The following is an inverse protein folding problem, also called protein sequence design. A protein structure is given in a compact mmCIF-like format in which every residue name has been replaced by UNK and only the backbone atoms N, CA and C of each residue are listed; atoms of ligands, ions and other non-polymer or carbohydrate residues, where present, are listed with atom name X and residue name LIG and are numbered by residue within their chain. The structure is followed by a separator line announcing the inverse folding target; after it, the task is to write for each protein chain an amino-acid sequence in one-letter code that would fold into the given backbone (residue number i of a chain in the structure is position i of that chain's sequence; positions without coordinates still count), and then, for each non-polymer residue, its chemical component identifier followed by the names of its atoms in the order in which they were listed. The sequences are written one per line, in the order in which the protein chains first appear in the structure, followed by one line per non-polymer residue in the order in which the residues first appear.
data_IF_561552121583
#
_entry.id   IF_561552121583
#
_cell.length_a   1.000
_cell.length_b   1.000
_cell.length_c   1.000
_cell.angle_alpha   90.00
_cell.angle_beta   90.00
_cell.angle_gamma   90.00
#
_symmetry.space_group_name_H-M   'P 1'
#
loop_
_entity.id
_entity.type
_entity.pdbx_description
1 polymer ?
#
# COMPACT_ATOMS: atom_id res chain seq x y z
N UNK A 1 -3.16 -11.50 -12.92
CA UNK A 1 -3.46 -11.48 -11.43
C UNK A 1 -4.89 -11.09 -11.27
N UNK A 2 -5.68 -11.17 -10.18
CA UNK A 2 -7.18 -11.01 -9.83
C UNK A 2 -6.47 -9.77 -8.96
N UNK A 3 -7.83 -8.65 -9.54
CA UNK A 3 -7.34 -7.41 -8.79
C UNK A 3 -8.69 -6.50 -8.35
N UNK A 4 -8.83 -5.62 -7.98
CA UNK A 4 -10.26 -5.06 -7.48
C UNK A 4 -10.44 -4.24 -8.51
N UNK A 5 -11.37 -3.89 -9.49
CA UNK A 5 -11.82 -3.51 -10.30
C UNK A 5 -13.32 -2.39 -10.10
N UNK A 6 -13.66 -2.64 -8.82
CA UNK A 6 -14.96 -2.17 -8.61
C UNK A 6 -15.00 -0.46 -7.93
N UNK A 7 -15.70 0.25 -7.74
CA UNK A 7 -15.63 1.93 -7.30
C UNK A 7 -14.88 1.96 -5.63
N UNK A 8 -13.73 2.54 -6.03
CA UNK A 8 -13.24 3.00 -5.24
C UNK A 8 -13.77 4.03 -4.01
N UNK A 9 -14.13 5.19 -4.86
CA UNK A 9 -14.85 6.38 -3.70
C UNK A 9 -15.88 5.24 -2.35
N UNK A 10 -15.98 4.16 -2.80
CA UNK A 10 -17.04 3.50 -2.08
C UNK A 10 -16.61 2.87 -0.51
N UNK A 11 -15.25 2.22 -1.16
CA UNK A 11 -14.41 1.79 0.08
C UNK A 11 -13.95 3.11 0.56
N UNK A 12 -13.48 4.23 -0.13
CA UNK A 12 -12.56 5.15 1.14
C UNK A 12 -14.13 5.81 1.97
N UNK A 13 -15.23 5.61 1.38
CA UNK A 13 -16.49 5.79 2.50
C UNK A 13 -16.86 5.45 3.22
N UNK A 14 -16.54 3.78 3.18
CA UNK A 14 -16.42 3.30 4.52
C UNK A 14 -15.22 2.76 5.06
N UNK A 15 -14.01 2.64 4.81
CA UNK A 15 -13.00 2.32 5.52
C UNK A 15 -12.18 3.36 5.96
N UNK A 16 -12.69 4.67 5.83
CA UNK A 16 -11.60 5.68 5.58
C UNK A 16 -10.49 6.07 4.61
N UNK A 17 -9.43 6.99 4.64
CA UNK A 17 -8.67 7.31 3.76
C UNK A 17 -7.58 6.57 3.55
N UNK A 18 -7.93 5.96 1.97
CA UNK A 18 -6.90 5.14 1.45
C UNK A 18 -5.66 5.57 0.70
N UNK A 19 -4.95 6.29 1.18
CA UNK A 19 -3.96 6.95 -0.35
C UNK A 19 -3.09 6.21 -1.22
N UNK A 20 -3.28 5.09 -1.11
CA UNK A 20 -2.39 4.18 -2.13
C UNK A 20 -3.64 3.42 -2.83
N UNK A 21 -5.00 3.60 -2.82
CA UNK A 21 -5.97 3.28 -3.00
C UNK A 21 -6.68 4.41 -4.65
N UNK A 22 -6.40 5.55 -3.62
CA UNK A 22 -7.19 6.36 -4.60
C UNK A 22 -6.93 7.93 -4.12
N UNK A 23 -6.36 9.38 -5.15
CA UNK A 23 -6.41 10.64 -4.62
C UNK A 23 -7.35 10.95 -4.64
N UNK A 24 -8.69 10.93 -4.65
CA UNK A 24 -9.76 11.11 -4.72
C UNK A 24 -10.60 11.42 -3.39
N UNK A 25 -10.72 12.54 -2.86
CA UNK A 25 -11.91 12.89 -1.54
C UNK A 25 -13.14 12.98 -1.90
N UNK A 26 -13.84 12.00 -1.29
CA UNK A 26 -15.46 11.94 -1.43
C UNK A 26 -16.05 12.59 -0.79
N UNK A 27 -16.79 13.26 -1.51
CA UNK A 27 -17.71 14.35 -1.21
C UNK A 27 -18.87 13.95 -0.15
N UNK A 28 -19.03 12.67 0.43
CA UNK A 28 -19.44 12.30 1.26
C UNK A 28 -19.55 11.58 2.30
N UNK A 29 -19.40 11.63 4.08
CA UNK A 29 -18.58 11.11 5.05
C UNK A 29 -19.07 9.86 5.16
N UNK A 30 -20.26 9.57 4.96
CA UNK A 30 -20.87 8.24 5.30
C UNK A 30 -21.26 7.25 4.46
N UNK A 31 -21.24 6.25 4.74
CA UNK A 31 -20.73 4.45 3.86
C UNK A 31 -22.26 4.70 2.49
N UNK A 32 -21.52 3.99 1.40
CA UNK A 32 -22.45 4.43 0.30
C UNK A 32 -23.66 3.38 0.54
N UNK A 33 -24.92 3.77 -0.10
CA UNK A 33 -25.73 2.75 0.32
C UNK A 33 -27.14 2.96 0.93
N UNK A 34 -28.25 2.78 0.58
CA UNK A 34 -29.66 3.09 1.63
C UNK A 34 -29.45 3.45 2.91
N UNK A 35 -28.63 2.31 3.56
CA UNK A 35 -28.80 2.48 5.21
C UNK A 35 -27.36 3.35 5.08
N UNK A 36 -26.73 4.60 4.13
CA UNK A 36 -25.43 4.76 4.70
C UNK A 36 -25.86 5.84 5.67
N UNK A 37 -26.28 6.83 5.30
CA UNK A 37 -26.79 7.69 6.57
C UNK A 37 -26.94 7.09 8.13
N UNK A 38 -27.43 6.30 7.89
CA UNK A 38 -27.95 5.40 9.48
C UNK A 38 -26.77 4.96 10.39
N UNK A 39 -25.79 4.63 8.97
CA UNK A 39 -25.11 3.17 9.75
C UNK A 39 -23.96 3.83 11.37
N UNK A 40 -24.08 4.81 11.45
CA UNK A 40 -23.17 5.69 12.60
C UNK A 40 -24.33 5.06 14.26
N UNK A 41 -25.42 5.00 13.79
CA UNK A 41 -25.79 4.97 14.90
C UNK A 41 -26.15 2.96 15.24
N UNK A 42 -25.39 2.12 14.79
CA UNK A 42 -25.63 0.78 15.13
C UNK A 42 -24.33 0.66 15.34
N UNK A 43 -24.06 -0.01 16.93
CA UNK A 43 -22.73 -0.41 17.36
C UNK A 43 -22.37 -1.18 16.54
N UNK A 44 -20.78 -1.23 16.60
CA UNK A 44 -20.28 -2.12 15.70
C UNK A 44 -19.64 -3.24 16.67
N UNK A 45 -19.71 -4.49 15.81
CA UNK A 45 -19.52 -5.50 16.51
C UNK A 45 -17.54 -5.82 16.63
N UNK A 46 -17.08 -6.49 17.16
CA UNK A 46 -15.84 -6.88 17.32
C UNK A 46 -15.11 -7.34 16.20
N UNK A 47 -15.82 -8.03 16.10
CA UNK A 47 -15.41 -9.01 14.45
C UNK A 47 -15.58 -7.97 13.41
N UNK A 48 -16.48 -7.15 13.19
CA UNK A 48 -17.11 -6.06 12.42
C UNK A 48 -15.39 -5.21 12.50
N UNK A 49 -14.94 -4.49 13.60
CA UNK A 49 -13.65 -3.30 13.57
C UNK A 49 -12.89 -4.43 13.26
N UNK A 50 -12.40 -5.47 13.78
CA UNK A 50 -11.40 -6.49 13.04
C UNK A 50 -11.13 -6.96 11.47
N UNK A 51 -12.25 -7.01 10.56
CA UNK A 51 -12.53 -6.96 9.66
C UNK A 51 -12.33 -5.30 8.75
N UNK A 52 -12.31 -4.72 9.50
CA UNK A 52 -12.60 -3.09 8.62
C UNK A 52 -11.00 -2.77 8.82
N UNK A 53 -10.15 -3.18 9.56
CA UNK A 53 -8.75 -3.22 9.89
C UNK A 53 -8.34 -3.70 8.88
N UNK A 54 -8.20 -4.56 8.93
CA UNK A 54 -7.72 -5.85 7.77
C UNK A 54 -8.09 -5.43 5.94
N UNK A 55 -9.40 -4.98 6.31
CA UNK A 55 -9.83 -4.21 4.68
C UNK A 55 -9.58 -3.07 4.04
N UNK A 56 -9.05 -2.36 5.62
CA UNK A 56 -8.10 -1.27 4.90
C UNK A 56 -6.66 -1.35 4.46
N UNK A 57 -5.88 -2.41 5.24
CA UNK A 57 -4.91 -3.23 4.62
C UNK A 57 -5.16 -3.34 3.07
N UNK A 58 -5.64 -4.32 2.86
CA UNK A 58 -5.82 -5.21 1.74
C UNK A 58 -6.39 -4.25 0.67
N UNK A 59 -7.23 -2.83 1.18
CA UNK A 59 -7.14 -2.07 -0.29
C UNK A 59 -6.34 -0.99 -0.28
N UNK A 60 -5.88 -0.82 0.65
CA UNK A 60 -4.46 0.24 0.40
C UNK A 60 -3.74 -0.13 -0.22
N UNK A 61 -2.88 -1.75 -0.13
CA UNK A 61 -1.82 -2.50 -0.88
C UNK A 61 -2.14 -2.91 -2.03
N UNK A 62 -3.28 -2.97 -2.79
CA UNK A 62 -4.08 -3.95 -3.66
C UNK A 62 -3.85 -5.22 -3.64
N UNK A 63 -3.77 -6.13 -2.46
CA UNK A 63 -3.32 -7.58 -2.35
C UNK A 63 -4.58 -8.10 -2.54
N UNK A 64 -4.30 -9.40 -2.70
CA UNK A 64 -5.95 -10.29 -2.53
C UNK A 64 -5.74 -11.00 -1.20
N UNK A 65 -6.62 -11.35 -0.84
CA UNK A 65 -7.03 -12.11 0.05
C UNK A 65 -6.10 -13.27 0.76
N UNK A 66 -5.70 -13.97 -0.24
CA UNK A 66 -4.74 -15.58 -0.05
C UNK A 66 -3.12 -14.74 -0.38
N UNK A 67 -2.93 -13.60 -1.13
CA UNK A 67 -1.50 -13.09 -0.91
C UNK A 67 -1.39 -12.10 0.72
N UNK A 68 -2.26 -11.67 0.99
CA UNK A 68 -2.16 -11.29 2.75
C UNK A 68 -2.26 -12.21 3.56
N UNK A 69 -3.01 -13.40 3.60
CA UNK A 69 -2.66 -14.40 4.21
C UNK A 69 -1.62 -15.09 3.89
N UNK A 70 -0.73 -15.46 3.11
CA UNK A 70 0.37 -15.57 2.87
C UNK A 70 1.51 -14.86 3.29
N UNK A 71 1.33 -13.45 3.14
CA UNK A 71 2.62 -12.45 4.32
C UNK A 71 2.29 -12.30 5.83
N UNK A 72 0.61 -12.72 5.68
CA UNK A 72 0.52 -13.04 7.63
C UNK A 72 1.83 -14.37 7.94
N UNK A 73 0.95 -15.49 7.12
CA UNK A 73 1.98 -16.85 7.37
C UNK A 73 3.44 -16.68 7.62
N UNK A 74 3.91 -15.42 6.65
CA UNK A 74 5.26 -15.45 6.32
C UNK A 74 5.79 -14.42 7.96
N UNK A 75 5.01 -13.57 8.11
CA UNK A 75 5.32 -12.71 8.95
C UNK A 75 5.54 -13.68 10.60
N UNK A 76 4.54 -14.49 10.91
CA UNK A 76 4.80 -15.18 11.73
C UNK A 76 5.67 -16.30 12.21
N UNK A 77 6.42 -16.82 11.20
CA UNK A 77 7.76 -17.83 10.67
C UNK A 77 8.83 -16.67 11.42
N UNK A 78 8.83 -15.57 11.02
CA UNK A 78 10.12 -14.38 11.48
C UNK A 78 10.23 -14.17 13.19
N UNK A 79 11.38 -13.89 13.44
CA UNK A 79 11.64 -13.50 14.63
C UNK A 79 11.23 -11.69 14.46
N UNK A 80 10.21 -11.26 15.72
CA UNK A 80 9.95 -10.13 15.79
C UNK A 80 8.70 -9.85 16.06
N UNK A 81 7.81 -8.89 15.97
CA UNK A 81 6.61 -8.59 16.27
C UNK A 81 5.60 -8.57 15.18
N UNK A 82 4.98 -9.78 14.99
CA UNK A 82 4.21 -10.17 13.29
C UNK A 82 3.43 -8.56 13.04
N UNK A 83 3.07 -7.76 13.53
CA UNK A 83 2.37 -6.49 12.68
C UNK A 83 3.35 -6.23 12.18
N UNK A 84 4.02 -5.45 12.93
CA UNK A 84 5.44 -4.61 12.22
C UNK A 84 6.29 -5.30 11.38
N UNK A 85 6.03 -6.73 11.28
CA UNK A 85 6.96 -7.32 10.10
C UNK A 85 5.97 -7.46 9.07
N UNK A 86 4.98 -7.83 8.86
CA UNK A 86 3.89 -8.11 7.86
C UNK A 86 3.37 -6.44 7.03
N UNK A 87 3.52 -5.16 8.32
CA UNK A 87 3.39 -4.35 7.01
C UNK A 87 5.07 -3.72 6.93
N UNK A 88 5.84 -3.91 6.91
CA UNK A 88 7.57 -3.93 6.50
C UNK A 88 7.69 -4.94 5.13
N UNK A 89 7.13 -6.10 5.24
CA UNK A 89 6.88 -6.72 4.07
C UNK A 89 5.71 -6.11 2.97
N UNK A 90 5.35 -5.52 3.27
CA UNK A 90 3.98 -4.82 2.66
C UNK A 90 4.79 -3.41 1.75
N UNK A 91 5.35 -2.58 2.87
CA UNK A 91 5.53 -1.52 2.17
C UNK A 91 7.11 -1.66 1.09
N UNK A 92 8.04 -3.09 1.58
CA UNK A 92 9.38 -3.39 0.66
C UNK A 92 8.74 -3.65 -0.56
N UNK A 93 7.28 -3.66 -0.67
CA UNK A 93 7.24 -4.59 -2.12
C UNK A 93 7.39 -3.04 -3.27
N UNK A 94 7.86 -3.65 -4.41
CA UNK A 94 8.04 -2.87 -5.20
C UNK A 94 7.20 -1.81 -5.81
N UNK A 95 5.81 -2.33 -5.82
CA UNK A 95 4.91 -1.51 -6.03
C UNK A 95 4.62 -0.46 -4.97
N UNK A 96 4.93 -0.45 -4.11
CA UNK A 96 4.55 0.33 -2.64
C UNK A 96 5.74 1.27 -2.77
N UNK A 97 7.46 0.45 -2.65
CA UNK A 97 8.12 1.88 -2.77
C UNK A 97 8.31 2.65 -4.31
N UNK A 98 7.52 2.08 -5.39
CA UNK A 98 7.62 3.13 -6.28
C UNK A 98 6.30 4.75 -5.88
N UNK A 99 5.67 3.92 -5.01
CA UNK A 99 4.65 4.69 -5.18
C UNK A 99 5.06 5.70 -3.85
N UNK A 100 5.74 5.71 -3.08
CA UNK A 100 6.62 6.32 -1.95
C UNK A 100 7.68 6.99 -2.52
N UNK A 101 8.19 6.76 -3.60
CA UNK A 101 9.55 7.62 -4.44
C UNK A 101 8.44 8.69 -4.97
N UNK A 102 7.40 8.37 -5.07
CA UNK A 102 6.14 10.05 -5.78
C UNK A 102 6.41 8.98 -7.13
N UNK A 103 6.84 8.74 -8.08
CA UNK A 103 6.90 8.04 -9.12
C UNK A 103 5.74 7.49 -9.46
N UNK A 104 4.56 7.65 -8.55
CA UNK A 104 3.06 6.96 -9.18
C UNK A 104 1.98 7.92 -8.21
N UNK A 105 0.93 7.98 -8.54
CA UNK A 105 -0.39 8.74 -7.82
C UNK A 105 -1.10 7.93 -6.91
N UNK A 106 -0.91 6.50 -7.57
CA UNK A 106 -1.29 5.47 -6.37
C UNK A 106 -0.74 4.23 -6.29
N UNK A 107 -0.70 3.40 -5.62
CA UNK A 107 -0.26 2.06 -5.75
C UNK A 107 -0.32 1.23 -7.09
N UNK A 108 -1.95 1.40 -7.35
CA UNK A 108 -2.04 0.42 -8.41
C UNK A 108 -1.60 1.15 -9.64
N UNK A 109 -1.29 2.46 -9.91
CA UNK A 109 -0.58 3.11 -10.92
C UNK A 109 0.98 2.36 -11.07
N UNK A 110 1.26 2.62 -9.74
CA UNK A 110 2.66 2.01 -9.35
C UNK A 110 2.36 0.34 -10.34
N UNK A 111 2.19 -0.44 -9.65
CA UNK A 111 1.44 -1.88 -10.31
C UNK A 111 1.58 -1.87 -11.54
N UNK A 112 1.13 -0.78 -12.48
CA UNK A 112 0.60 -0.87 -14.02
C UNK A 112 2.36 -0.35 -14.31
N UNK A 113 2.66 0.34 -14.14
CA UNK A 113 4.32 0.54 -14.21
C UNK A 113 5.14 -0.39 -14.29
N UNK A 114 5.24 -1.09 -12.93
CA UNK A 114 5.70 -2.12 -12.95
C UNK A 114 5.82 -3.45 -13.70
N UNK A 115 4.29 -3.74 -14.23
CA UNK A 115 4.07 -4.63 -14.91
C UNK A 115 4.41 -4.27 -16.49
N UNK A 116 4.30 -3.27 -16.84
CA UNK A 116 4.61 -2.76 -18.18
C UNK A 116 6.04 -2.67 -18.49
N UNK A 117 6.88 -3.15 -17.48
CA UNK A 117 8.51 -3.39 -17.87
C UNK A 117 8.98 -1.55 -17.78
N UNK A 118 8.01 -0.48 -17.08
CA UNK A 118 8.68 1.09 -17.04
C UNK A 118 9.71 1.30 -15.84
N UNK A 119 10.23 0.21 -15.18
CA UNK A 119 10.71 0.40 -13.84
C UNK A 119 11.97 -1.03 -13.96
N UNK A 120 13.35 -0.67 -13.33
CA UNK A 120 14.21 -1.19 -13.21
C UNK A 120 14.74 -1.33 -11.48
N UNK A 121 15.24 -2.29 -11.43
CA UNK A 121 16.08 -2.18 -10.34
C UNK A 121 17.42 -2.64 -10.73
N UNK A 122 18.38 -1.76 -9.87
CA UNK A 122 19.73 -2.35 -9.85
C UNK A 122 20.07 -2.25 -11.91
N UNK A 123 19.32 -1.89 -12.69
CA UNK A 123 19.50 -1.57 -13.68
C UNK A 123 18.65 -2.87 -14.81
N UNK A 124 18.10 -3.39 -13.95
CA UNK A 124 17.64 -4.50 -14.25
C UNK A 124 16.18 -4.66 -14.86
N UNK A 125 15.24 -4.83 -15.86
CA UNK A 125 13.72 -4.64 -15.77
C UNK A 125 13.11 -5.80 -14.74
N UNK A 126 12.14 -4.95 -14.17
CA UNK A 126 11.92 -6.71 -13.13
C UNK A 126 9.98 -6.23 -13.25
N UNK A 127 9.13 -6.85 -13.83
CA UNK A 127 7.63 -7.05 -13.98
C UNK A 127 6.64 -7.43 -12.70
N UNK A 128 7.43 -7.52 -11.91
CA UNK A 128 6.82 -8.34 -10.89
C UNK A 128 6.39 -7.44 -9.84
N UNK A 129 5.43 -6.83 -9.78
CA UNK A 129 4.67 -5.87 -8.62
C UNK A 129 5.00 -6.02 -7.57
N UNK A 130 5.54 -7.60 -7.08
CA UNK A 130 5.18 -7.86 -5.93
C UNK A 130 7.15 -8.68 -5.21
N UNK A 131 7.77 -8.55 -6.37
CA UNK A 131 9.35 -8.13 -5.99
C UNK A 131 9.41 -7.44 -4.62
N UNK A 132 10.22 -8.54 -3.32
CA UNK A 132 10.74 -7.87 -2.10
C UNK A 132 11.83 -6.87 -2.30
N UNK A 133 12.00 -5.71 -2.77
CA UNK A 133 13.35 -4.92 -2.61
C UNK A 133 14.00 -4.97 -1.32
N UNK A 134 15.21 -5.02 -1.33
CA UNK A 134 16.09 -5.26 -0.73
C UNK A 134 16.81 -3.68 -0.35
N UNK A 135 17.13 -3.74 1.09
CA UNK A 135 18.10 -2.29 1.59
C UNK A 135 19.62 -2.11 0.14
N UNK A 136 19.50 -1.10 -0.06
CA UNK A 136 21.13 -1.06 -1.24
C UNK A 136 20.20 -0.58 -2.53
N UNK A 137 19.31 -1.51 -3.10
CA UNK A 137 18.52 -1.32 -4.05
C UNK A 137 18.62 0.32 -4.60
N UNK A 138 18.60 0.56 -6.05
CA UNK A 138 18.43 1.22 -6.73
C UNK A 138 17.41 1.09 -7.85
N UNK A 139 16.27 2.03 -7.75
CA UNK A 139 15.09 1.62 -8.53
C UNK A 139 15.01 2.95 -9.42
N UNK A 140 14.93 2.80 -10.64
CA UNK A 140 15.14 3.66 -12.01
C UNK A 140 14.08 3.70 -13.11
N UNK A 141 13.38 4.69 -13.25
CA UNK A 141 12.81 4.63 -14.52
C UNK A 141 12.90 5.82 -15.83
N UNK A 142 12.85 5.46 -17.00
CA UNK A 142 13.33 6.76 -17.53
C UNK A 142 11.96 7.02 -18.69
N UNK A 143 10.95 6.57 -18.26
CA UNK A 143 9.44 6.99 -18.64
C UNK A 143 8.84 7.92 -18.74
N UNK A 144 8.79 8.95 -19.58
CA UNK A 144 8.03 9.93 -19.76
C UNK A 144 7.64 10.49 -18.49
N UNK A 145 6.23 9.87 -18.62
CA UNK A 145 4.65 9.85 -17.62
C UNK A 145 5.28 10.05 -16.07
N UNK A 146 6.57 8.82 -15.92
CA UNK A 146 7.14 8.65 -13.89
C UNK A 146 7.79 9.92 -13.94
N UNK A 147 8.74 10.23 -14.77
CA UNK A 147 9.54 11.07 -14.45
C UNK A 147 8.89 12.77 -14.44
N UNK A 148 7.75 12.74 -15.11
CA UNK A 148 7.11 14.44 -15.31
C UNK A 148 6.35 14.03 -13.49
N UNK A 149 5.52 13.45 -13.71
CA UNK A 149 4.80 13.08 -12.05
C UNK A 149 5.84 12.76 -10.95
N UNK A 150 7.40 12.23 -11.27
CA UNK A 150 8.15 12.63 -9.81
C UNK A 150 8.54 13.75 -10.02
N UNK A 151 8.86 14.55 -10.95
CA UNK A 151 9.41 16.17 -10.67
C UNK A 151 7.95 16.87 -10.38
N UNK A 152 6.90 16.91 -10.21
CA UNK A 152 5.61 17.13 -9.63
C UNK A 152 4.43 16.89 -8.62
N UNK A 153 5.43 15.67 -8.21
CA UNK A 153 5.19 14.92 -7.18
C UNK A 153 6.19 16.38 -5.43
N UNK A 154 4.69 16.69 -4.70
CA UNK A 154 5.03 17.65 -3.69
C UNK A 154 4.73 16.54 -2.08
N UNK A 155 4.70 15.53 -2.55
CA UNK A 155 4.48 14.71 -1.33
C UNK A 155 5.82 14.07 -0.59
N UNK A 156 6.05 14.15 0.89
CA UNK A 156 6.96 13.83 1.90
C UNK A 156 7.32 12.50 1.39
N UNK A 157 8.64 12.05 0.91
CA UNK A 157 9.63 10.99 0.66
C UNK A 157 9.60 10.23 2.38
N UNK A 158 9.08 9.07 2.68
CA UNK A 158 9.69 8.52 3.98
C UNK A 158 11.29 8.00 4.02
N UNK A 159 11.82 8.88 4.88
CA UNK A 159 13.36 8.12 5.13
C UNK A 159 13.99 7.35 5.15
N UNK A 160 13.59 6.03 4.83
CA UNK A 160 13.73 4.67 4.85
C UNK A 160 14.63 5.06 2.98
N UNK A 161 13.60 6.06 2.22
CA UNK A 161 14.14 6.21 1.00
C UNK A 161 14.59 7.50 0.47
N UNK A 162 15.78 7.11 0.03
CA UNK A 162 16.26 8.71 -0.64
C UNK A 162 15.63 8.43 -2.63
N UNK A 163 15.42 9.95 -3.16
CA UNK A 163 14.56 9.99 -4.13
C UNK A 163 15.69 11.38 -4.72
N UNK A 164 16.30 11.06 -6.63
CA UNK A 164 16.23 12.31 -7.57
C UNK A 164 15.63 12.05 -7.95
N UNK A 165 14.45 13.25 -7.72
CA UNK A 165 13.14 13.34 -8.96
C UNK A 165 13.38 13.96 -10.07
N UNK A 166 14.50 14.58 -10.13
CA UNK A 166 14.97 15.00 -11.44
C UNK A 166 15.36 13.87 -12.50
N UNK A 167 15.80 12.83 -12.21
CA UNK A 167 16.33 11.34 -12.73
C UNK A 167 15.40 10.24 -12.51
N UNK A 168 14.25 10.32 -11.87
CA UNK A 168 13.47 9.57 -11.54
C UNK A 168 14.01 8.05 -10.86
N UNK A 169 15.02 8.34 -9.74
CA UNK A 169 15.82 7.99 -9.72
C UNK A 169 15.63 7.26 -8.33
N UNK A 170 15.55 6.07 -6.98
CA UNK A 170 15.17 5.91 -5.93
C UNK A 170 15.70 4.75 -5.42
N UNK A 171 16.56 5.33 -4.01
CA UNK A 171 17.19 4.37 -3.37
C UNK A 171 16.73 3.60 -2.08
N UNK A 172 16.73 2.45 -1.86
CA UNK A 172 16.27 1.88 -0.51
C UNK A 172 17.31 1.96 0.26
N UNK A 173 17.64 2.62 1.46
CA UNK A 173 18.55 3.24 2.34
C UNK A 173 18.41 2.13 3.75
N UNK A 174 17.41 1.68 3.70
CA UNK A 174 17.30 0.78 5.40
C UNK A 174 15.70 0.51 4.90
N UNK A 175 15.35 -1.03 6.05
CA UNK A 175 14.23 -1.18 6.26
C UNK A 175 13.07 -0.30 6.90
N UNK A 176 11.74 -0.29 6.20
CA UNK A 176 10.92 0.40 7.05
C UNK A 176 10.74 0.16 8.57
N UNK A 177 10.48 1.39 9.25
CA UNK A 177 10.31 1.17 10.67
C UNK A 177 8.27 1.26 10.14
N UNK A 178 7.62 1.39 12.05
CA UNK A 178 6.51 1.84 12.18
C UNK A 178 5.61 3.05 12.06
N UNK A 179 6.88 3.55 12.12
CA UNK A 179 6.41 5.01 12.39
C UNK A 179 6.49 5.86 11.22
N UNK A 180 7.44 4.97 9.81
CA UNK A 180 7.08 5.68 8.31
C UNK A 180 5.75 5.34 7.58
N UNK A 181 5.57 4.35 8.48
CA UNK A 181 4.34 3.98 7.12
C UNK A 181 3.11 4.68 7.32
N UNK A 182 3.00 5.49 6.43
CA UNK A 182 1.79 6.71 6.54
C UNK A 182 0.34 6.35 6.16
N UNK A 183 0.39 4.82 6.82
CA UNK A 183 -0.99 4.48 7.01
C UNK A 183 -1.67 3.87 8.29
N UNK A 184 -2.77 5.11 8.58
CA UNK A 184 -3.06 4.74 10.35
C UNK A 184 -3.89 2.91 9.89
N UNK A 185 -3.39 2.26 10.75
CA UNK A 185 -4.13 0.64 10.64
C UNK A 185 -3.67 0.14 12.47
N UNK A 186 -4.57 -0.33 12.97
CA UNK A 186 -4.42 -1.18 14.12
C UNK A 186 -3.40 -2.54 13.55
N UNK A 187 -2.56 -3.07 13.63
CA UNK A 187 -1.79 -4.46 13.30
C UNK A 187 -2.33 -5.21 14.11
N UNK A 188 -2.59 -4.89 15.75
CA UNK A 188 -2.91 -6.32 16.64
C UNK A 188 -4.45 -7.24 15.81
N UNK A 189 -5.20 -6.18 15.74
CA UNK A 189 -6.35 -6.38 14.94
C UNK A 189 -6.56 -6.86 13.75
N UNK A 190 -5.72 -7.22 13.05
CA UNK A 190 -5.27 -7.67 11.60
C UNK A 190 -4.81 -8.98 11.92
N UNK A 191 -4.02 -9.12 13.07
CA UNK A 191 -3.50 -10.37 13.32
C UNK A 191 -4.43 -11.06 14.31
N UNK A 192 -5.45 -10.54 15.23
CA UNK A 192 -6.40 -11.33 15.75
C UNK A 192 -7.32 -11.98 15.02
N UNK A 193 -7.83 -11.07 13.60
CA UNK A 193 -8.42 -11.20 12.38
C UNK A 193 -8.40 -12.88 12.19
N UNK A 194 -7.18 -13.26 12.18
CA UNK A 194 -6.16 -14.07 11.68
C UNK A 194 -5.94 -15.20 12.24
N UNK A 195 -5.90 -15.05 13.89
CA UNK A 195 -5.76 -15.94 15.12
C UNK A 195 -6.85 -17.12 15.13
N UNK A 196 -7.97 -16.42 14.51
CA UNK A 196 -9.53 -17.38 14.52
C UNK A 196 -9.71 -18.32 13.34
N UNK A 197 -8.75 -18.44 12.64
CA UNK A 197 -9.37 -18.83 11.43
C UNK A 197 -7.95 -19.94 11.04
#
# INVERSE_FOLDING_TARGET
MARYRGPRVKIVRRLGELPGLTTKIPNRNYPAGQHGPSSGMTKMSQYRVRLQEKQKLRYNYGVSEKQLLGYVRRARRMKGPTGELLLQMLEMRLDSIVYRLGFAPTIRAARQYVSHGLVTVNGQCVTIPSYQCSTGEVIKSTAAPIVEHSKTYGGVVPSHLSVDKNNATGKVERNVTRSQIGLTVNELLIIEFYSRK
#
